data_IF_577843767192
#
_entry.id   IF_577843767192
#
_cell.length_a   1.000
_cell.length_b   1.000
_cell.length_c   1.000
_cell.angle_alpha   90.00
_cell.angle_beta   90.00
_cell.angle_gamma   90.00
#
_symmetry.space_group_name_H-M   'P 1'
#
loop_
_entity.id
_entity.type
_entity.pdbx_description
1 polymer ?
#
# COMPACT_ATOMS: atom_id res chain seq x y z
N UNK A 1 24.42 18.62 -49.41
CA UNK A 1 23.77 19.45 -47.96
C UNK A 1 23.01 17.96 -47.13
N UNK A 2 21.97 17.79 -48.17
CA UNK A 2 21.17 16.91 -47.46
C UNK A 2 21.73 15.68 -46.96
N UNK A 3 22.46 15.16 -47.84
CA UNK A 3 22.75 14.11 -48.07
C UNK A 3 24.23 13.88 -46.04
N UNK A 4 24.67 15.30 -46.15
CA UNK A 4 25.09 15.00 -44.82
C UNK A 4 24.10 14.98 -43.49
N UNK A 5 23.29 16.19 -43.72
CA UNK A 5 22.42 15.96 -42.85
C UNK A 5 21.52 14.63 -42.26
N UNK A 6 21.32 14.15 -44.13
CA UNK A 6 20.59 12.72 -43.39
C UNK A 6 21.93 11.42 -42.79
N UNK A 7 22.96 11.27 -42.49
CA UNK A 7 23.84 10.85 -42.33
C UNK A 7 24.02 11.23 -41.04
N UNK A 8 24.75 12.25 -40.78
CA UNK A 8 24.43 12.88 -39.12
C UNK A 8 23.08 12.63 -38.39
N UNK A 9 22.22 12.63 -38.96
CA UNK A 9 20.96 12.58 -38.32
C UNK A 9 20.44 10.92 -38.02
N UNK A 10 20.61 10.34 -38.69
CA UNK A 10 20.77 8.98 -38.75
C UNK A 10 22.18 8.66 -37.46
N UNK A 11 23.60 8.93 -37.83
CA UNK A 11 24.15 8.52 -36.76
C UNK A 11 23.78 9.42 -35.03
N UNK A 12 23.31 10.66 -35.23
CA UNK A 12 22.66 11.22 -33.92
C UNK A 12 21.54 10.34 -33.38
N UNK A 13 21.04 9.63 -34.09
CA UNK A 13 19.53 9.16 -33.55
C UNK A 13 19.96 7.32 -33.75
N UNK A 14 21.12 7.48 -33.83
CA UNK A 14 21.16 5.41 -33.70
C UNK A 14 20.44 4.88 -34.84
N UNK A 15 19.56 5.30 -35.50
CA UNK A 15 18.84 4.76 -36.40
C UNK A 15 19.25 3.93 -37.02
N UNK A 16 20.53 3.45 -36.87
CA UNK A 16 21.18 2.12 -37.66
C UNK A 16 20.89 0.88 -37.00
N UNK A 17 20.54 1.00 -35.52
CA UNK A 17 20.36 -0.17 -34.39
C UNK A 17 18.72 -0.41 -34.95
N UNK A 18 19.03 -1.51 -34.67
CA UNK A 18 17.40 -2.17 -34.30
C UNK A 18 17.27 -2.60 -32.65
N UNK A 19 16.30 -2.26 -32.16
CA UNK A 19 16.20 -2.02 -30.77
C UNK A 19 15.33 -3.41 -30.67
N UNK A 20 15.55 -4.14 -29.29
CA UNK A 20 14.79 -5.31 -28.99
C UNK A 20 14.53 -5.59 -27.34
N UNK A 21 13.03 -5.92 -27.47
CA UNK A 21 12.36 -6.00 -26.00
C UNK A 21 12.76 -7.20 -25.01
N UNK A 22 13.47 -6.66 -23.78
CA UNK A 22 14.32 -7.51 -23.00
C UNK A 22 12.90 -7.90 -22.11
N UNK A 23 13.26 -9.38 -21.84
CA UNK A 23 12.53 -10.10 -20.71
C UNK A 23 13.67 -9.92 -19.07
N UNK A 24 13.03 -8.99 -17.92
CA UNK A 24 13.45 -9.06 -17.15
C UNK A 24 13.12 -9.61 -16.32
N UNK A 25 13.28 -9.98 -15.38
CA UNK A 25 13.34 -10.89 -13.68
C UNK A 25 13.85 -10.08 -12.57
N UNK A 26 12.74 -9.87 -12.17
CA UNK A 26 13.87 -9.05 -10.87
C UNK A 26 13.61 -9.90 -9.44
N UNK A 27 14.08 -10.02 -8.61
CA UNK A 27 13.60 -10.89 -7.01
C UNK A 27 14.51 -9.51 -6.18
N UNK A 28 13.53 -9.42 -5.07
CA UNK A 28 13.45 -8.62 -3.79
C UNK A 28 13.91 -9.33 -2.82
N UNK A 29 14.90 -9.10 -2.39
CA UNK A 29 15.10 -9.62 -0.76
C UNK A 29 15.05 -8.82 0.30
N UNK A 30 13.79 -8.87 1.59
CA UNK A 30 14.38 -7.60 2.65
C UNK A 30 14.58 -8.43 3.59
N UNK A 31 15.52 -7.62 4.44
CA UNK A 31 16.02 -8.20 5.79
C UNK A 31 15.86 -7.30 6.73
N UNK A 32 14.94 -7.12 8.04
CA UNK A 32 15.78 -6.51 9.13
C UNK A 32 14.69 -7.29 10.13
N UNK A 33 14.44 -6.30 11.43
CA UNK A 33 14.22 -7.08 12.32
C UNK A 33 13.34 -5.48 13.11
N UNK A 34 12.13 -5.08 13.20
CA UNK A 34 11.54 -3.79 14.07
C UNK A 34 11.47 -4.68 15.50
N UNK A 35 11.50 -4.00 16.33
CA UNK A 35 11.09 -3.61 17.87
C UNK A 35 10.11 -2.64 18.32
N UNK A 36 8.97 -3.13 18.35
CA UNK A 36 7.48 -2.14 19.28
C UNK A 36 7.51 -2.40 20.51
N UNK A 37 7.24 -1.58 21.36
CA UNK A 37 6.44 -1.68 22.84
C UNK A 37 5.16 -0.96 22.72
N UNK A 38 4.28 -1.53 23.12
CA UNK A 38 3.11 -1.00 22.84
C UNK A 38 2.25 -1.06 24.06
N UNK A 39 1.15 -0.49 24.50
CA UNK A 39 0.82 -0.87 25.61
C UNK A 39 -0.51 -1.66 25.54
N UNK A 40 -0.73 -2.05 24.47
CA UNK A 40 -1.89 -3.30 23.99
C UNK A 40 -1.29 -4.52 24.29
N UNK A 41 -0.12 -4.74 23.10
CA UNK A 41 0.21 -6.00 23.25
C UNK A 41 2.31 -6.22 23.43
N UNK A 42 2.71 -5.32 24.48
CA UNK A 42 3.70 -5.34 24.94
C UNK A 42 4.66 -5.22 24.37
N UNK A 43 5.67 -5.90 24.28
CA UNK A 43 7.24 -6.03 23.46
C UNK A 43 7.05 -6.75 22.54
N UNK A 44 6.86 -6.83 21.16
CA UNK A 44 6.78 -7.50 20.38
C UNK A 44 8.25 -7.35 18.90
N UNK A 45 8.80 -8.29 18.15
CA UNK A 45 9.19 -8.15 17.68
C UNK A 45 8.59 -8.58 15.87
N UNK A 46 8.56 -8.31 14.88
CA UNK A 46 8.66 -8.07 13.59
C UNK A 46 9.92 -8.60 12.72
N UNK A 47 9.53 -9.45 12.25
CA UNK A 47 9.75 -10.14 11.02
C UNK A 47 9.67 -9.97 9.92
N UNK A 48 10.58 -10.28 8.33
CA UNK A 48 10.31 -10.57 7.01
C UNK A 48 9.03 -11.12 6.75
N UNK A 49 8.68 -12.42 7.29
CA UNK A 49 7.45 -13.00 7.20
C UNK A 49 6.14 -12.11 7.63
N UNK A 50 6.00 -11.25 8.10
CA UNK A 50 5.28 -10.39 8.15
C UNK A 50 4.77 -9.32 7.65
N UNK A 51 5.45 -9.25 6.22
CA UNK A 51 4.74 -8.06 5.54
C UNK A 51 4.50 -8.40 4.34
N UNK A 52 3.67 -9.27 3.89
CA UNK A 52 3.10 -9.94 2.61
C UNK A 52 1.76 -9.54 2.75
N UNK A 53 0.97 -8.76 2.09
CA UNK A 53 -0.22 -8.57 2.00
C UNK A 53 -1.00 -7.74 0.87
N UNK A 54 -2.05 -8.18 0.19
CA UNK A 54 -2.61 -7.41 -0.94
C UNK A 54 -4.14 -6.62 0.09
N UNK A 55 -4.73 -5.94 -1.21
CA UNK A 55 -5.42 -4.67 -0.38
C UNK A 55 -6.95 -4.77 -0.40
N UNK A 56 -7.38 -3.77 0.86
CA UNK A 56 -8.60 -2.68 0.18
C UNK A 56 -9.01 -1.73 1.22
N UNK A 57 -9.56 -0.90 0.76
CA UNK A 57 -9.79 0.71 1.52
C UNK A 57 -10.94 0.98 2.08
N UNK A 58 -11.09 1.48 3.14
CA UNK A 58 -12.97 1.86 3.98
C UNK A 58 -12.83 3.30 4.15
N UNK A 59 -14.47 4.00 4.61
CA UNK A 59 -14.53 5.06 4.61
C UNK A 59 -16.14 5.33 5.62
N UNK A 60 -17.33 6.15 5.04
CA UNK A 60 -17.82 7.25 6.03
C UNK A 60 -18.94 7.13 6.58
N UNK A 61 -20.13 6.03 5.99
CA UNK A 61 -21.30 5.41 5.77
C UNK A 61 -21.68 4.91 7.40
N UNK A 62 -21.17 4.90 8.63
CA UNK A 62 -21.53 4.34 9.77
C UNK A 62 -23.11 4.71 10.62
N UNK A 63 -22.88 6.00 10.72
CA UNK A 63 -23.74 6.46 11.22
C UNK A 63 -25.17 6.71 11.46
N UNK A 64 -26.17 6.62 12.22
CA UNK A 64 -27.55 6.71 12.62
C UNK A 64 -28.38 7.37 13.69
N UNK A 65 -29.73 7.33 13.30
CA UNK A 65 -30.30 8.37 14.59
C UNK A 65 -31.42 7.70 14.96
N UNK A 66 -32.10 6.24 13.68
CA UNK A 66 -33.17 5.63 14.39
C UNK A 66 -32.99 4.08 13.41
N UNK A 67 -33.77 3.59 13.90
CA UNK A 67 -33.15 1.71 13.48
C UNK A 67 -33.61 2.17 11.72
N UNK A 68 -34.67 3.02 11.25
CA UNK A 68 -35.20 3.40 10.19
C UNK A 68 -33.65 3.42 9.09
N UNK A 69 -32.73 3.76 9.77
CA UNK A 69 -31.52 4.16 8.90
C UNK A 69 -30.64 3.53 9.04
N UNK A 70 -30.85 2.01 9.10
CA UNK A 70 -29.86 0.73 9.33
C UNK A 70 -30.69 -0.22 8.52
N UNK A 71 -29.96 -0.91 7.34
CA UNK A 71 -31.23 -1.84 6.09
C UNK A 71 -30.32 -2.99 6.50
N UNK A 72 -31.29 -3.73 7.37
CA UNK A 72 -30.90 -5.54 7.41
C UNK A 72 -30.34 -6.19 6.38
N UNK A 73 -29.15 -6.56 6.39
CA UNK A 73 -28.62 -7.28 5.25
C UNK A 73 -27.67 -6.57 4.31
N UNK A 74 -27.62 -5.39 4.64
CA UNK A 74 -27.14 -4.27 4.13
C UNK A 74 -25.28 -4.66 4.16
N UNK A 75 -24.52 -4.39 3.23
CA UNK A 75 -22.92 -4.73 3.55
C UNK A 75 -22.18 -3.56 3.05
N UNK A 76 -22.25 -2.88 3.75
CA UNK A 76 -21.25 -1.35 3.12
C UNK A 76 -20.07 -2.25 3.16
N UNK A 77 -19.47 -1.72 1.86
CA UNK A 77 -17.80 -2.18 1.40
C UNK A 77 -16.94 -1.58 2.51
N UNK A 78 -17.64 -0.32 2.95
CA UNK A 78 -16.76 0.44 4.31
C UNK A 78 -16.90 -0.22 5.07
N UNK A 79 -17.82 -1.17 5.95
CA UNK A 79 -18.43 -1.77 6.64
C UNK A 79 -17.70 -2.96 7.46
N UNK A 80 -17.42 -2.91 8.79
CA UNK A 80 -16.36 -3.92 9.45
C UNK A 80 -17.51 -5.74 9.82
N UNK A 81 -18.64 -5.28 8.80
CA UNK A 81 -20.06 -5.94 9.39
C UNK A 81 -21.35 -5.92 8.60
N UNK A 82 -22.44 -7.21 8.36
CA UNK A 82 -23.73 -7.20 7.62
C UNK A 82 -24.32 -6.17 8.46
N UNK A 83 -24.83 -5.18 8.42
CA UNK A 83 -26.43 -4.50 9.18
C UNK A 83 -27.49 -5.10 9.02
N UNK A 84 -27.51 -5.21 10.82
CA UNK A 84 -28.60 -6.11 11.61
C UNK A 84 -30.31 -5.08 11.38
N UNK A 85 -29.98 -4.17 10.88
CA UNK A 85 -31.16 -3.09 10.83
C UNK A 85 -31.18 -2.08 12.29
N UNK A 86 -30.77 -2.47 13.21
CA UNK A 86 -30.73 -1.81 14.66
C UNK A 86 -29.55 -0.90 14.95
N UNK A 87 -30.13 0.84 15.17
CA UNK A 87 -29.37 1.55 15.39
C UNK A 87 -29.07 1.22 17.02
N UNK A 88 -28.14 1.32 17.06
CA UNK A 88 -27.14 0.98 18.51
C UNK A 88 -26.69 2.00 19.15
N UNK A 89 -26.59 2.61 20.24
CA UNK A 89 -26.10 3.52 21.00
C UNK A 89 -24.13 3.35 21.16
N UNK A 90 -23.12 3.96 20.10
CA UNK A 90 -21.72 3.18 19.95
C UNK A 90 -20.99 4.28 21.43
N UNK A 91 -21.28 5.73 21.84
CA UNK A 91 -20.95 6.39 22.94
C UNK A 91 -21.66 7.26 22.92
N UNK A 92 -21.74 8.39 24.56
CA UNK A 92 -22.36 9.06 24.92
C UNK A 92 -22.90 10.01 23.94
N UNK A 93 -22.19 10.66 22.80
CA UNK A 93 -23.15 11.15 21.87
C UNK A 93 -23.27 11.11 20.31
N UNK A 94 -22.93 9.22 20.06
CA UNK A 94 -23.21 9.06 19.11
C UNK A 94 -23.81 7.43 18.72
N UNK A 95 -24.86 7.30 17.91
CA UNK A 95 -25.28 5.75 17.71
C UNK A 95 -25.07 5.61 16.36
N UNK A 96 -24.63 4.19 15.70
CA UNK A 96 -24.32 3.80 14.94
C UNK A 96 -25.16 2.36 14.51
N UNK A 97 -24.97 1.94 13.41
CA UNK A 97 -25.99 1.05 13.00
C UNK A 97 -25.04 -0.58 13.60
N UNK A 98 -26.20 -1.35 14.10
CA UNK A 98 -25.32 -2.64 14.05
C UNK A 98 -25.00 -3.76 13.59
N UNK A 99 -23.79 -4.26 13.60
CA UNK A 99 -23.44 -5.07 12.33
C UNK A 99 -22.91 -6.73 12.66
N UNK A 100 -23.48 -7.31 12.21
CA UNK A 100 -22.99 -8.56 12.52
C UNK A 100 -21.26 -8.98 11.66
N UNK A 101 -20.47 -8.80 12.53
CA UNK A 101 -18.97 -9.07 12.09
C UNK A 101 -18.17 -9.33 13.18
N UNK A 102 -16.77 -8.99 13.21
CA UNK A 102 -15.93 -9.15 14.21
C UNK A 102 -16.00 -8.24 15.05
N UNK A 103 -15.99 -8.64 16.59
CA UNK A 103 -16.13 -7.95 17.54
C UNK A 103 -15.20 -7.92 18.41
N UNK A 104 -14.15 -6.60 18.64
CA UNK A 104 -14.77 -5.40 19.08
C UNK A 104 -14.14 -4.64 17.69
N UNK A 105 -14.59 -3.46 17.21
CA UNK A 105 -14.63 -3.08 16.11
C UNK A 105 -13.79 -1.75 16.09
N UNK A 106 -12.63 -2.08 14.94
CA UNK A 106 -11.28 -1.00 14.74
C UNK A 106 -12.09 0.24 15.36
N UNK A 107 -10.87 0.73 16.24
CA UNK A 107 -10.96 2.30 16.42
C UNK A 107 -10.63 3.26 15.97
N UNK A 108 -10.97 3.86 15.43
CA UNK A 108 -10.48 5.31 13.76
C UNK A 108 -9.42 6.06 14.44
N UNK A 109 -8.25 5.60 15.29
CA UNK A 109 -7.08 5.85 15.59
C UNK A 109 -6.33 6.52 14.71
N UNK A 110 -5.72 7.67 14.57
CA UNK A 110 -4.67 8.05 14.19
C UNK A 110 -3.37 7.06 14.24
N UNK A 111 -2.71 6.44 13.14
CA UNK A 111 -0.85 6.24 13.59
C UNK A 111 -0.38 6.90 14.72
N UNK A 112 0.40 6.45 15.37
CA UNK A 112 1.33 7.10 16.00
C UNK A 112 2.43 7.96 15.63
N UNK A 113 2.31 9.37 15.86
CA UNK A 113 3.85 10.20 14.84
C UNK A 113 4.67 9.90 15.83
N UNK A 114 5.38 8.53 15.47
CA UNK A 114 7.17 8.27 15.67
C UNK A 114 7.53 9.31 15.10
N UNK A 115 9.11 9.49 15.35
CA UNK A 115 10.12 9.92 15.41
C UNK A 115 10.71 9.30 13.75
N UNK A 116 10.01 9.54 12.98
CA UNK A 116 10.53 9.03 11.40
C UNK A 116 10.02 10.62 11.12
N UNK A 117 11.37 11.25 10.71
CA UNK A 117 11.45 12.49 10.10
C UNK A 117 10.80 12.49 8.59
N UNK A 118 9.94 11.57 8.23
CA UNK A 118 9.40 11.81 6.40
C UNK A 118 8.36 11.39 7.35
N UNK A 119 7.45 12.45 6.86
CA UNK A 119 5.67 11.85 6.77
C UNK A 119 5.36 10.80 5.78
N UNK A 120 6.72 9.89 4.73
CA UNK A 120 6.70 8.83 4.47
C UNK A 120 6.25 7.46 5.21
N UNK A 121 7.18 7.68 6.44
CA UNK A 121 7.15 6.23 7.29
C UNK A 121 5.31 6.25 8.02
N UNK A 122 4.94 7.46 8.56
CA UNK A 122 3.70 7.57 9.46
C UNK A 122 2.15 7.26 8.48
N UNK A 123 2.38 7.80 6.72
CA UNK A 123 1.09 7.65 5.73
C UNK A 123 1.16 6.70 5.00
N UNK A 124 2.78 5.90 4.75
CA UNK A 124 2.61 5.32 3.60
C UNK A 124 2.97 5.84 2.41
N UNK A 125 3.07 4.70 1.58
CA UNK A 125 3.34 5.44 -0.11
C UNK A 125 3.68 4.37 -0.82
N UNK A 126 3.82 5.03 -2.55
CA UNK A 126 4.39 4.10 -3.54
C UNK A 126 5.61 4.63 -3.77
N UNK A 127 6.77 4.07 -3.66
CA UNK A 127 8.01 4.34 -4.82
C UNK A 127 8.49 3.37 -5.64
N UNK A 128 8.82 3.97 -6.81
CA UNK A 128 9.39 3.75 -8.02
C UNK A 128 11.06 3.48 -7.52
N UNK A 129 11.66 1.89 -7.68
CA UNK A 129 12.55 1.69 -7.93
C UNK A 129 13.21 1.44 -9.79
N UNK A 130 13.38 2.24 -10.08
CA UNK A 130 13.94 1.95 -11.74
C UNK A 130 15.18 2.00 -12.03
N UNK A 131 15.10 0.97 -12.82
CA UNK A 131 16.61 0.20 -13.01
C UNK A 131 16.42 0.49 -14.89
N UNK A 132 17.24 1.22 -15.47
CA UNK A 132 17.34 1.31 -16.82
C UNK A 132 18.51 0.99 -17.24
N UNK A 133 18.61 -0.08 -17.90
CA UNK A 133 19.85 -0.97 -18.50
C UNK A 133 20.17 0.04 -20.11
N UNK A 134 21.24 1.22 -19.91
CA UNK A 134 21.70 1.56 -20.99
C UNK A 134 22.74 0.43 -21.78
N UNK A 135 22.41 -0.25 -22.88
CA UNK A 135 23.33 -1.15 -23.80
C UNK A 135 23.85 -0.39 -25.11
N UNK A 136 25.22 -0.81 -24.95
CA UNK A 136 25.60 -0.75 -26.82
C UNK A 136 26.14 -2.46 -27.05
N UNK A 137 25.39 -2.76 -27.59
CA UNK A 137 25.89 -4.36 -28.09
C UNK A 137 26.79 -4.47 -28.62
N UNK A 138 27.17 -3.18 -29.78
CA UNK A 138 28.42 -3.25 -30.54
C UNK A 138 29.67 -3.40 -29.83
N UNK A 139 30.01 -3.49 -28.62
CA UNK A 139 31.01 -3.15 -27.42
C UNK A 139 30.64 -3.54 -26.16
N UNK A 140 29.40 -4.12 -25.98
CA UNK A 140 28.90 -5.56 -25.14
C UNK A 140 28.95 -4.42 -23.71
N UNK A 141 29.11 -3.13 -23.41
CA UNK A 141 28.35 -2.26 -22.98
C UNK A 141 27.32 -2.07 -22.05
N UNK A 142 27.17 -2.87 -20.83
CA UNK A 142 25.91 -2.88 -20.56
C UNK A 142 25.90 -2.23 -19.09
N UNK A 143 25.47 -1.38 -18.67
CA UNK A 143 25.39 -0.69 -16.67
C UNK A 143 24.04 -0.38 -16.81
N UNK A 144 23.82 -0.76 -15.97
CA UNK A 144 22.33 -0.54 -14.97
C UNK A 144 22.56 1.29 -14.21
N UNK A 145 21.49 1.86 -14.42
CA UNK A 145 21.22 3.01 -13.55
C UNK A 145 20.18 2.94 -12.87
N UNK A 146 20.53 3.35 -11.48
CA UNK A 146 19.38 3.57 -10.41
C UNK A 146 18.77 4.76 -10.24
N UNK A 147 17.21 4.42 -10.02
CA UNK A 147 16.23 6.17 -9.85
C UNK A 147 15.61 5.88 -9.51
N UNK A 148 14.91 6.59 -8.22
CA UNK A 148 13.73 6.66 -7.15
C UNK A 148 12.79 7.61 -7.26
N UNK A 149 11.45 7.06 -7.30
CA UNK A 149 10.73 8.43 -7.57
C UNK A 149 9.08 7.85 -6.80
N UNK A 150 9.11 8.96 -6.28
CA UNK A 150 7.68 9.20 -5.19
C UNK A 150 6.45 8.74 -6.46
N UNK A 151 5.64 7.68 -6.35
CA UNK A 151 4.77 7.62 -7.41
C UNK A 151 3.36 8.01 -6.88
N UNK A 152 3.11 8.20 -5.56
CA UNK A 152 1.96 8.67 -5.17
C UNK A 152 2.03 10.08 -4.99
N UNK A 153 1.40 10.52 -5.70
CA UNK A 153 1.75 11.96 -5.73
C UNK A 153 0.16 12.46 -5.81
N UNK A 154 0.10 13.50 -4.92
CA UNK A 154 -1.04 14.28 -4.35
C UNK A 154 -1.77 14.99 -5.64
N UNK A 155 -3.08 14.47 -5.61
CA UNK A 155 -3.71 15.47 -6.46
C UNK A 155 -3.52 16.73 -5.83
N UNK A 156 -3.97 17.82 -6.92
CA UNK A 156 -3.91 18.90 -6.50
C UNK A 156 -5.74 19.68 -5.81
N UNK A 157 -6.19 18.60 -6.28
CA UNK A 157 -7.85 18.68 -5.98
C UNK A 157 -8.16 17.93 -4.73
N UNK A 158 -7.09 16.45 -4.50
CA UNK A 158 -7.71 15.66 -3.59
C UNK A 158 -7.16 16.20 -2.25
N UNK A 159 -8.10 16.30 -1.60
CA UNK A 159 -7.55 16.80 0.49
C UNK A 159 -6.85 15.74 0.84
N UNK A 160 -7.10 14.85 1.03
CA UNK A 160 -6.54 13.28 1.03
C UNK A 160 -4.98 13.10 0.95
N UNK A 161 -4.27 12.79 1.52
CA UNK A 161 -3.12 12.33 1.12
C UNK A 161 -2.81 11.02 0.67
N UNK A 162 -3.00 10.08 -0.01
CA UNK A 162 -3.05 8.76 -0.67
C UNK A 162 -2.18 8.01 0.81
N UNK A 163 -2.90 7.60 1.74
CA UNK A 163 -2.45 6.64 2.76
C UNK A 163 -2.15 5.27 2.40
N UNK A 164 -0.73 4.75 2.11
CA UNK A 164 -0.70 3.05 1.58
C UNK A 164 -1.07 2.40 3.21
N UNK A 165 -1.90 1.72 3.09
CA UNK A 165 -2.42 0.99 4.44
C UNK A 165 -3.05 -0.54 3.64
N UNK A 166 -2.91 -1.25 4.56
CA UNK A 166 -3.14 -2.99 4.73
C UNK A 166 -3.91 -3.48 5.99
N UNK A 167 -4.40 -3.85 5.64
CA UNK A 167 -5.56 -5.02 7.22
C UNK A 167 -5.07 -6.15 6.88
N UNK A 168 -4.58 -6.77 8.28
CA UNK A 168 -4.45 -8.16 8.47
C UNK A 168 -4.91 -8.88 9.73
N UNK A 169 -4.79 -10.03 9.76
CA UNK A 169 -5.87 -10.57 11.08
C UNK A 169 -4.78 -12.18 11.46
N UNK A 170 -4.59 -12.06 12.27
CA UNK A 170 -3.91 -13.82 12.83
C UNK A 170 -4.94 -14.00 14.00
N UNK A 171 -5.39 -15.24 13.40
CA UNK A 171 -6.31 -15.94 13.85
C UNK A 171 -6.23 -17.06 15.32
N UNK A 172 -6.91 -17.00 16.15
CA UNK A 172 -6.29 -18.29 17.28
C UNK A 172 -7.57 -18.76 17.93
N UNK A 173 -7.82 -20.15 18.51
CA UNK A 173 -9.09 -20.60 19.44
C UNK A 173 -8.77 -20.04 20.80
N UNK A 174 -9.40 -19.91 21.87
CA UNK A 174 -9.70 -19.26 23.09
C UNK A 174 -9.57 -20.14 24.09
N UNK A 175 -9.38 -20.34 25.23
CA UNK A 175 -9.42 -21.12 25.97
C UNK A 175 -10.96 -21.71 25.98
N UNK A 176 -11.54 -20.89 25.74
CA UNK A 176 -12.96 -21.37 25.88
C UNK A 176 -13.67 -22.21 24.64
N UNK A 177 -13.04 -22.17 23.52
CA UNK A 177 -13.11 -23.05 21.97
C UNK A 177 -14.05 -21.88 21.28
N UNK A 178 -13.85 -20.83 21.54
CA UNK A 178 -14.56 -19.36 20.49
C UNK A 178 -13.07 -19.31 19.90
N UNK A 179 -13.07 -18.88 18.31
CA UNK A 179 -12.33 -18.30 17.50
C UNK A 179 -12.25 -17.26 18.00
N UNK A 180 -11.22 -16.37 17.85
CA UNK A 180 -10.50 -14.93 18.07
C UNK A 180 -9.77 -14.77 17.22
N UNK A 181 -9.59 -13.43 16.75
CA UNK A 181 -8.68 -12.77 16.15
C UNK A 181 -7.83 -11.69 16.43
N UNK A 182 -6.60 -11.12 16.30
CA UNK A 182 -6.29 -9.69 16.06
C UNK A 182 -5.91 -9.31 15.27
N UNK A 183 -6.20 -8.16 14.85
CA UNK A 183 -6.41 -7.31 13.58
C UNK A 183 -5.45 -6.16 13.49
N UNK A 184 -4.73 -6.29 12.67
CA UNK A 184 -3.48 -5.36 12.87
C UNK A 184 -4.12 -4.59 11.11
N UNK A 185 -3.98 -2.77 11.28
CA UNK A 185 -4.09 -2.30 10.17
C UNK A 185 -2.37 -1.72 10.27
N UNK A 186 -1.75 -2.21 9.29
CA UNK A 186 -0.36 -1.83 8.62
C UNK A 186 -0.45 -0.45 8.08
N UNK A 187 0.70 0.66 7.90
CA UNK A 187 0.87 1.69 7.33
C UNK A 187 2.67 1.34 6.63
N UNK A 188 2.56 1.33 5.29
CA UNK A 188 3.86 0.80 4.95
C UNK A 188 4.07 1.62 3.54
N UNK A 189 5.48 1.07 2.58
CA UNK A 189 5.71 1.49 1.90
C UNK A 189 6.26 0.12 0.74
N UNK A 190 5.18 0.75 -0.05
CA UNK A 190 5.17 -0.48 -1.31
C UNK A 190 5.93 0.22 -2.34
N UNK A 191 6.92 -1.14 -2.92
CA UNK A 191 8.13 -0.54 -3.91
C UNK A 191 8.13 -1.24 -5.10
N UNK A 192 7.53 -0.46 -6.28
CA UNK A 192 7.48 -1.19 -7.56
C UNK A 192 9.10 -1.00 -8.39
N UNK A 193 9.31 -1.85 -8.49
CA UNK A 193 10.49 -2.09 -9.60
C UNK A 193 10.36 -1.98 -10.71
N UNK A 194 10.73 -1.11 -11.69
CA UNK A 194 10.10 -1.00 -13.07
C UNK A 194 12.34 -0.89 -13.81
N UNK A 195 11.40 -1.71 -14.10
CA UNK A 195 12.64 -2.28 -15.40
C UNK A 195 12.91 -1.38 -16.85
N UNK A 196 13.57 -1.21 -17.28
CA UNK A 196 13.78 0.05 -18.41
C UNK A 196 14.94 -0.39 -19.33
N UNK A 197 15.00 -0.73 -20.61
CA UNK A 197 15.90 -1.30 -21.65
C UNK A 197 16.13 -0.40 -22.56
N UNK A 198 17.04 1.00 -22.26
CA UNK A 198 17.17 1.23 -23.97
C UNK A 198 18.90 1.23 -24.43
N UNK A 199 18.17 0.13 -25.63
CA UNK A 199 19.55 -0.65 -26.56
C UNK A 199 18.92 -1.00 -27.93
#
# INVERSE_FOLDING_TARGET
MVMLYLLWYVFLRQGHQDTDSVVSSVTTKVKGIALTNSSELGEQIWDVADYIIPPEYPTQKSVCTSDMNCTKGFKDVQGNGVQTGRCVQYSDSEKTCEVSGWCPVEKKVEPPKTECLSVFCVQGGVMAVQIQWNCNLDNGSCVPQYSFRRLDKKDPESSETPRHNLRFATYYKSSDGKDTRTLIKGYGIRFDVLVYVMG
#
